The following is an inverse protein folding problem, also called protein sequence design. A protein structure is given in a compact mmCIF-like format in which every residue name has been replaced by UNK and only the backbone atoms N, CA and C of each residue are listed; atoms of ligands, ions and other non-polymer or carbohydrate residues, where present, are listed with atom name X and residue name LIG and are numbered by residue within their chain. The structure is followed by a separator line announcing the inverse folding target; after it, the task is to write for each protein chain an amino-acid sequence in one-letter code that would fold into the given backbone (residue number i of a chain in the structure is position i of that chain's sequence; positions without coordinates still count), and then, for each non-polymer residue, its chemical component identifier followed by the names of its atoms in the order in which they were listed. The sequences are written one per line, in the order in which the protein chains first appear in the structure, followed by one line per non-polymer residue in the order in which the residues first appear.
data_IF_059424631900
#
_entry.id   IF_059424631900
#
_cell.length_a   1.000
_cell.length_b   1.000
_cell.length_c   1.000
_cell.angle_alpha   90.00
_cell.angle_beta   90.00
_cell.angle_gamma   90.00
#
_symmetry.space_group_name_H-M   'P 1'
#
loop_
_entity.id
_entity.type
_entity.pdbx_description
1 polymer ?
#
# COMPACT_ATOMS: atom_id res chain seq x y z
N UNK A 1 45.11 8.62 -23.04
CA UNK A 1 45.93 8.26 -21.94
C UNK A 1 45.09 7.64 -20.67
N UNK A 2 45.86 6.14 -20.96
CA UNK A 2 45.31 5.54 -19.67
C UNK A 2 45.82 5.29 -18.93
N UNK A 3 44.90 5.24 -17.37
CA UNK A 3 45.48 4.98 -15.96
C UNK A 3 44.89 4.34 -15.24
N UNK A 4 45.57 2.87 -15.20
CA UNK A 4 44.69 1.57 -14.77
C UNK A 4 45.53 2.17 -13.19
N UNK A 5 44.08 2.01 -12.22
CA UNK A 5 45.02 1.70 -10.53
C UNK A 5 43.41 0.49 -10.15
N UNK A 6 44.80 -0.41 -9.77
CA UNK A 6 44.24 -1.87 -9.06
C UNK A 6 44.17 -1.32 -7.36
N UNK A 7 43.52 -1.61 -6.65
CA UNK A 7 43.98 -1.63 -5.52
C UNK A 7 43.11 -2.91 -4.91
N UNK A 8 44.02 -3.61 -4.44
CA UNK A 8 43.76 -4.62 -3.35
C UNK A 8 43.17 -4.44 -1.99
N UNK A 9 42.03 -4.70 -1.85
CA UNK A 9 41.49 -4.55 -0.49
C UNK A 9 41.72 -6.62 -0.35
N UNK A 10 42.62 -6.25 1.53
CA UNK A 10 42.72 -7.69 2.01
C UNK A 10 41.49 -8.17 2.47
N UNK A 11 41.78 -9.36 2.78
CA UNK A 11 40.11 -10.43 3.72
C UNK A 11 40.92 -10.43 5.26
N UNK A 12 39.90 -9.96 5.86
CA UNK A 12 39.25 -9.91 7.15
C UNK A 12 38.63 -10.91 7.81
N UNK A 13 39.16 -12.07 7.66
CA UNK A 13 38.50 -12.92 8.94
C UNK A 13 38.02 -12.48 10.12
N UNK A 14 36.83 -12.81 10.53
CA UNK A 14 36.35 -12.36 12.32
C UNK A 14 35.21 -13.78 12.39
N UNK A 15 35.79 -14.11 13.64
CA UNK A 15 34.91 -14.99 14.00
C UNK A 15 33.67 -14.93 14.69
N UNK A 16 32.84 -16.03 14.50
CA UNK A 16 31.44 -16.19 14.95
C UNK A 16 31.96 -16.24 16.51
N UNK A 17 30.65 -15.70 17.74
CA UNK A 17 30.84 -16.03 18.91
C UNK A 17 29.47 -16.12 19.15
N UNK A 18 28.65 -17.37 19.16
CA UNK A 18 27.74 -17.47 19.35
C UNK A 18 26.97 -17.30 21.37
N UNK A 19 27.04 -16.21 21.67
CA UNK A 19 26.42 -16.13 22.94
C UNK A 19 25.12 -16.59 22.76
N UNK A 20 24.59 -17.18 22.89
CA UNK A 20 22.92 -17.73 23.38
C UNK A 20 22.78 -17.46 24.93
N UNK A 21 21.83 -16.15 24.48
CA UNK A 21 21.10 -15.48 25.94
C UNK A 21 19.63 -15.87 25.45
N UNK A 22 19.30 -16.76 25.81
CA UNK A 22 17.77 -17.06 26.38
C UNK A 22 16.82 -16.04 27.25
N UNK A 23 16.68 -15.53 25.80
CA UNK A 23 15.60 -14.32 26.16
C UNK A 23 14.07 -15.46 26.36
N UNK A 24 13.48 -15.39 27.72
CA UNK A 24 12.05 -16.31 27.30
C UNK A 24 11.07 -14.83 26.65
N UNK A 25 11.26 -15.33 25.78
CA UNK A 25 10.01 -14.19 24.64
C UNK A 25 8.86 -14.51 25.20
N UNK A 26 8.12 -13.37 25.59
CA UNK A 26 6.66 -13.30 25.85
C UNK A 26 6.21 -13.67 24.79
N UNK A 27 4.94 -14.94 25.07
CA UNK A 27 4.08 -15.45 24.06
C UNK A 27 3.72 -14.22 22.60
N UNK A 28 4.29 -14.00 21.55
CA UNK A 28 3.92 -13.00 20.26
C UNK A 28 2.06 -12.98 20.08
N UNK A 29 1.32 -13.86 21.03
CA UNK A 29 -0.57 -13.79 20.76
C UNK A 29 -0.56 -12.67 20.84
N UNK A 30 -0.58 -11.94 22.46
CA UNK A 30 -0.71 -10.67 22.76
C UNK A 30 -0.35 -9.28 21.94
N UNK A 31 0.43 -9.16 21.05
CA UNK A 31 0.80 -8.06 20.58
C UNK A 31 0.07 -7.78 19.26
N UNK A 32 -0.43 -9.06 18.43
CA UNK A 32 -0.79 -8.82 17.17
C UNK A 32 -2.38 -8.47 17.14
N UNK A 33 -2.84 -8.71 18.61
CA UNK A 33 -4.41 -8.56 18.36
C UNK A 33 -4.67 -6.80 18.50
N UNK A 34 -3.60 -6.48 19.51
CA UNK A 34 -3.74 -5.06 19.72
C UNK A 34 -3.61 -4.41 18.69
N UNK A 35 -2.34 -4.75 17.15
CA UNK A 35 -2.21 -4.25 16.46
C UNK A 35 -3.54 -4.49 15.03
N UNK A 36 -4.14 -5.31 15.36
CA UNK A 36 -4.90 -5.85 14.09
C UNK A 36 -6.34 -4.91 14.99
N UNK A 37 -6.62 -4.38 16.01
CA UNK A 37 -7.38 -3.49 16.64
C UNK A 37 -7.44 -1.66 16.14
N UNK A 38 -6.00 -1.16 15.94
CA UNK A 38 -5.66 -0.34 15.35
C UNK A 38 -6.13 -0.28 13.48
N UNK A 39 -7.17 -0.15 13.62
CA UNK A 39 -7.46 0.10 12.10
C UNK A 39 -7.59 1.43 12.02
N UNK A 40 -5.77 2.05 11.87
CA UNK A 40 -5.25 3.20 11.14
C UNK A 40 -5.74 3.34 9.48
N UNK A 41 -6.69 4.15 9.76
CA UNK A 41 -7.00 4.15 7.80
C UNK A 41 -5.88 5.06 7.61
N UNK A 42 -4.76 4.68 6.67
CA UNK A 42 -3.73 5.73 5.99
C UNK A 42 -4.18 7.11 5.40
N UNK A 43 -4.66 7.52 6.25
CA UNK A 43 -4.94 8.75 6.26
C UNK A 43 -3.78 9.56 5.62
N UNK A 44 -3.85 10.31 4.33
CA UNK A 44 -2.97 11.42 3.79
C UNK A 44 -1.69 10.65 2.88
N UNK A 45 -2.14 9.35 2.70
CA UNK A 45 -0.73 9.33 1.53
C UNK A 45 -1.19 9.38 -0.05
N UNK A 46 -0.13 10.51 -0.26
CA UNK A 46 -0.33 11.18 -1.36
C UNK A 46 0.78 10.01 -2.22
N UNK A 47 -0.70 9.12 -3.05
CA UNK A 47 0.38 8.55 -4.26
C UNK A 47 0.64 9.71 -5.69
N UNK A 48 1.60 8.94 -6.71
CA UNK A 48 1.89 9.26 -7.90
C UNK A 48 0.93 9.00 -8.74
N UNK A 49 0.44 9.67 -9.66
CA UNK A 49 -0.65 8.51 -10.76
C UNK A 49 -0.36 9.09 -12.12
N UNK A 50 -0.41 8.46 -13.12
CA UNK A 50 -0.03 8.80 -14.31
C UNK A 50 -0.81 7.36 -15.21
N UNK A 51 -0.81 8.57 -16.47
CA UNK A 51 -1.54 7.37 -18.13
C UNK A 51 0.21 7.61 -18.46
N UNK A 52 0.29 6.14 -18.51
CA UNK A 52 1.63 5.28 -19.32
C UNK A 52 1.04 5.18 -20.74
N UNK A 53 1.56 5.68 -21.74
CA UNK A 53 1.84 5.12 -22.70
C UNK A 53 3.32 4.76 -23.31
N UNK A 54 3.54 3.79 -23.41
CA UNK A 54 5.21 3.84 -23.43
C UNK A 54 5.60 2.39 -23.95
N UNK A 55 6.69 2.20 -24.29
CA UNK A 55 7.30 0.79 -24.84
C UNK A 55 8.26 0.51 -23.12
N UNK A 56 7.96 -0.45 -22.51
CA UNK A 56 8.73 -1.06 -21.08
C UNK A 56 10.02 -1.31 -21.79
N UNK A 57 11.24 -0.82 -22.08
CA UNK A 57 12.58 -0.84 -22.10
C UNK A 57 13.29 -1.10 -20.69
N UNK A 58 14.24 -1.78 -20.57
CA UNK A 58 14.86 -2.39 -19.60
C UNK A 58 16.67 -1.96 -20.33
N UNK A 59 17.31 -1.28 -19.55
CA UNK A 59 18.76 -1.15 -19.90
C UNK A 59 19.27 -2.25 -19.10
N UNK A 60 20.50 -3.03 -20.19
CA UNK A 60 21.14 -4.46 -19.52
C UNK A 60 22.55 -4.13 -19.95
N UNK A 61 22.85 -3.18 -19.67
CA UNK A 61 24.36 -2.71 -20.24
C UNK A 61 24.55 -2.28 -21.36
N UNK A 62 25.12 -2.54 -22.43
CA UNK A 62 25.40 -1.74 -23.82
C UNK A 62 23.60 -2.42 -24.53
N UNK A 63 22.69 -3.32 -23.87
CA UNK A 63 21.83 -3.21 -24.95
C UNK A 63 20.33 -2.82 -24.52
N UNK A 64 19.35 -2.52 -24.87
CA UNK A 64 18.03 -2.13 -24.23
C UNK A 64 16.89 -2.98 -25.09
N UNK A 65 16.14 -3.71 -23.78
CA UNK A 65 15.35 -4.97 -24.55
C UNK A 65 14.13 -4.55 -24.09
N UNK A 66 13.37 -4.97 -24.94
CA UNK A 66 12.09 -4.08 -24.98
C UNK A 66 11.38 -5.49 -24.76
N UNK A 67 10.25 -4.99 -23.80
CA UNK A 67 9.44 -6.46 -23.27
C UNK A 67 7.65 -6.17 -24.40
N UNK A 68 7.58 -4.66 -24.75
CA UNK A 68 6.03 -4.58 -24.76
C UNK A 68 6.26 -3.29 -24.26
N UNK A 69 4.77 -2.77 -25.42
CA UNK A 69 3.92 -1.29 -24.95
C UNK A 69 2.88 -1.15 -24.16
N UNK A 70 3.01 -0.66 -23.10
CA UNK A 70 2.00 -0.38 -22.16
C UNK A 70 1.36 1.17 -21.68
N UNK A 71 -0.16 0.97 -22.15
CA UNK A 71 -1.17 1.90 -22.16
C UNK A 71 -2.11 1.97 -21.49
N UNK A 72 -1.90 2.20 -20.03
CA UNK A 72 -2.62 2.08 -18.77
C UNK A 72 -2.45 3.31 -17.67
N UNK A 73 -3.20 3.53 -17.06
CA UNK A 73 -3.42 4.63 -15.82
C UNK A 73 -3.08 3.69 -14.58
N UNK A 74 -1.69 3.86 -14.03
CA UNK A 74 -0.97 3.55 -13.07
C UNK A 74 -0.75 4.87 -12.03
N UNK A 75 -0.57 3.96 -10.27
CA UNK A 75 -0.27 4.74 -9.41
C UNK A 75 0.90 3.80 -8.59
N UNK A 76 2.04 5.02 -7.64
CA UNK A 76 3.28 4.17 -7.29
C UNK A 76 2.27 2.86 -6.27
N UNK A 77 1.21 3.52 -5.20
CA UNK A 77 0.94 2.43 -4.74
C UNK A 77 0.20 1.18 -5.29
N UNK A 78 -0.11 0.87 -6.58
CA UNK A 78 -0.71 0.00 -7.41
C UNK A 78 0.24 -0.90 -7.64
N UNK A 79 1.46 -0.27 -7.95
CA UNK A 79 2.89 -1.16 -8.92
C UNK A 79 2.75 -2.39 -8.49
N UNK A 80 3.08 -2.94 -6.63
CA UNK A 80 2.89 -3.93 -6.73
C UNK A 80 2.53 -5.19 -7.41
N UNK A 81 1.16 -4.94 -7.28
CA UNK A 81 -0.02 -5.71 -7.75
C UNK A 81 0.40 -5.63 -9.47
N UNK A 82 0.63 -4.38 -10.11
CA UNK A 82 0.31 -4.14 -11.25
C UNK A 82 1.87 -5.40 -12.44
N UNK A 83 2.94 -5.64 -11.13
CA UNK A 83 4.13 -6.16 -11.90
C UNK A 83 3.61 -7.86 -11.42
N UNK A 84 2.48 -8.22 -11.15
CA UNK A 84 2.09 -9.66 -11.14
C UNK A 84 0.93 -9.80 -11.82
N UNK A 85 0.33 -8.76 -12.03
CA UNK A 85 -1.35 -8.95 -12.79
C UNK A 85 -0.95 -8.48 -14.51
N UNK A 86 0.00 -7.29 -15.01
CA UNK A 86 0.35 -7.44 -15.79
C UNK A 86 0.95 -8.58 -16.85
N UNK A 87 0.68 -8.24 -18.22
CA UNK A 87 1.72 -9.59 -19.13
C UNK A 87 2.59 -9.35 -19.51
N UNK A 88 2.78 -7.70 -19.60
CA UNK A 88 4.51 -7.30 -20.34
C UNK A 88 5.02 -7.12 -18.76
N UNK A 89 4.55 -6.48 -17.81
CA UNK A 89 5.27 -6.16 -16.63
C UNK A 89 5.66 -7.43 -16.25
N UNK A 90 4.92 -8.68 -16.46
CA UNK A 90 5.05 -9.99 -15.38
C UNK A 90 6.02 -10.60 -16.48
N UNK A 91 6.17 -10.70 -17.49
CA UNK A 91 7.15 -11.03 -18.20
C UNK A 91 8.52 -10.63 -18.45
N UNK A 92 9.09 -8.98 -17.85
CA UNK A 92 9.68 -8.70 -17.56
C UNK A 92 10.62 -8.23 -16.38
N UNK A 93 9.46 -9.04 -15.11
CA UNK A 93 10.14 -9.50 -13.51
C UNK A 93 10.80 -10.75 -13.63
N UNK A 94 9.78 -11.54 -14.60
CA UNK A 94 10.62 -13.33 -14.97
C UNK A 94 12.19 -13.04 -15.40
N UNK A 95 12.02 -11.94 -16.11
CA UNK A 95 14.03 -12.13 -16.97
C UNK A 95 14.69 -10.95 -15.59
N UNK A 96 14.18 -10.23 -15.19
CA UNK A 96 15.41 -8.90 -14.23
C UNK A 96 15.00 -9.04 -13.33
N UNK A 97 13.80 -9.28 -12.98
CA UNK A 97 14.07 -9.41 -11.86
C UNK A 97 12.50 -8.36 -11.24
N UNK A 98 11.86 -8.37 -9.62
CA UNK A 98 11.01 -7.40 -9.28
C UNK A 98 11.72 -5.97 -9.13
N UNK A 99 12.48 -5.76 -8.59
CA UNK A 99 13.15 -4.64 -8.04
C UNK A 99 13.53 -3.85 -8.87
N UNK A 100 13.54 -4.32 -10.43
CA UNK A 100 14.76 -4.06 -11.83
C UNK A 100 13.20 -3.21 -12.18
N UNK A 101 12.50 -3.89 -12.47
CA UNK A 101 11.25 -3.51 -13.18
C UNK A 101 10.59 -2.62 -12.26
N UNK A 102 10.51 -2.65 -11.19
CA UNK A 102 9.57 -1.72 -10.26
C UNK A 102 10.46 -0.63 -10.06
N UNK A 103 11.71 -0.71 -9.86
CA UNK A 103 12.68 1.03 -9.93
C UNK A 103 12.22 1.38 -11.49
N UNK A 104 12.30 0.69 -12.81
CA UNK A 104 12.03 1.47 -14.19
C UNK A 104 10.48 2.26 -14.08
N UNK A 105 9.58 1.47 -13.82
CA UNK A 105 8.06 1.46 -13.88
C UNK A 105 8.01 3.01 -12.97
N UNK A 106 8.53 2.96 -11.77
CA UNK A 106 8.47 4.41 -10.82
C UNK A 106 9.47 5.27 -11.72
N UNK A 107 10.56 5.21 -11.81
CA UNK A 107 11.16 6.08 -12.61
C UNK A 107 10.07 7.15 -13.68
N UNK A 108 9.87 6.23 -14.38
CA UNK A 108 8.80 6.66 -15.83
C UNK A 108 7.53 7.05 -15.29
N UNK A 109 6.74 6.53 -14.17
CA UNK A 109 5.90 7.42 -13.70
C UNK A 109 5.86 9.02 -12.98
N UNK A 110 7.42 8.97 -12.16
CA UNK A 110 7.93 9.84 -11.61
C UNK A 110 8.94 10.95 -12.76
N UNK A 111 8.66 10.59 -14.35
CA UNK A 111 9.09 11.62 -15.18
C UNK A 111 8.10 11.47 -16.26
N UNK A 112 6.55 11.04 -15.80
CA UNK A 112 5.63 11.20 -16.98
C UNK A 112 4.83 12.76 -17.21
N UNK A 113 4.58 13.43 -17.58
CA UNK A 113 4.32 15.01 -18.05
C UNK A 113 3.06 15.26 -17.49
N UNK A 114 1.98 13.98 -17.54
CA UNK A 114 0.62 14.09 -17.10
C UNK A 114 0.61 13.63 -15.74
N UNK A 115 1.54 13.07 -14.47
CA UNK A 115 1.38 12.96 -13.50
C UNK A 115 1.06 13.48 -12.31
N UNK A 116 0.48 13.43 -11.74
CA UNK A 116 -0.52 13.67 -10.52
C UNK A 116 -0.14 13.57 -9.33
N UNK A 117 0.16 14.18 -8.31
CA UNK A 117 0.06 13.51 -6.84
C UNK A 117 -1.43 13.73 -6.62
N UNK A 118 -1.70 12.36 -6.13
CA UNK A 118 -3.14 12.25 -5.66
C UNK A 118 -3.63 12.24 -3.99
N UNK A 119 -3.85 13.18 -3.91
CA UNK A 119 -4.28 12.71 -2.42
C UNK A 119 -6.16 12.26 -1.88
N UNK A 120 -6.03 11.14 -1.92
CA UNK A 120 -7.69 10.83 -1.23
C UNK A 120 -7.70 10.95 -0.18
N UNK A 121 -9.29 10.88 0.20
CA UNK A 121 -10.15 10.50 1.01
C UNK A 121 -10.45 9.25 1.51
N UNK A 122 -11.15 9.26 3.18
CA UNK A 122 -11.46 8.35 3.10
C UNK A 122 -11.99 7.54 2.79
N UNK A 123 -12.74 6.39 3.19
CA UNK A 123 -13.41 5.26 2.61
C UNK A 123 -13.70 5.78 0.69
N UNK A 124 -12.50 5.17 0.17
CA UNK A 124 -12.52 5.66 -1.31
C UNK A 124 -12.15 4.17 -1.80
N UNK A 125 -12.46 4.08 -2.95
CA UNK A 125 -11.08 3.26 -4.40
C UNK A 125 -11.03 4.74 -5.33
N UNK A 126 -9.75 4.08 -5.15
CA UNK A 126 -8.64 5.07 -6.42
C UNK A 126 -9.00 4.73 -7.79
N UNK A 127 -9.40 5.38 -8.87
CA UNK A 127 -9.89 5.53 -10.30
C UNK A 127 -8.86 5.83 -11.02
N UNK A 128 -8.20 4.79 -11.57
CA UNK A 128 -6.87 5.47 -12.68
C UNK A 128 -7.32 5.64 -13.98
N UNK A 129 -7.69 6.87 -14.59
CA UNK A 129 -7.93 7.26 -16.26
C UNK A 129 -6.84 7.98 -16.98
N UNK A 130 -7.16 7.90 -18.32
CA UNK A 130 -6.01 8.73 -18.63
C UNK A 130 -6.26 10.25 -19.07
N UNK A 131 -7.99 10.24 -18.94
CA UNK A 131 -8.20 12.00 -18.23
C UNK A 131 -8.15 12.60 -16.61
N UNK A 132 -8.27 11.37 -15.91
CA UNK A 132 -7.79 11.76 -14.48
C UNK A 132 -7.59 10.79 -13.53
N UNK A 133 -6.08 10.82 -13.85
CA UNK A 133 -5.35 9.84 -12.79
C UNK A 133 -5.32 10.08 -11.17
N UNK A 134 -6.35 10.57 -10.73
CA UNK A 134 -6.45 11.17 -9.46
C UNK A 134 -8.26 10.58 -9.25
N UNK A 135 -8.66 10.27 -10.09
CA UNK A 135 -10.28 9.86 -10.05
C UNK A 135 -10.17 8.98 -8.73
N UNK A 136 -11.48 8.88 -7.97
CA UNK A 136 -11.80 8.36 -6.99
C UNK A 136 -13.49 7.80 -6.81
N UNK A 137 -13.91 7.02 -6.60
CA UNK A 137 -15.30 6.76 -5.77
C UNK A 137 -15.33 6.79 -4.30
N UNK A 138 -16.29 6.67 -3.53
CA UNK A 138 -16.68 6.49 -2.23
C UNK A 138 -17.33 5.14 -2.05
N UNK A 139 -16.88 4.64 -1.11
CA UNK A 139 -16.91 2.90 -0.63
C UNK A 139 -17.38 3.16 0.45
N UNK A 140 -18.04 1.65 0.66
CA UNK A 140 -18.43 1.47 2.27
C UNK A 140 -19.93 2.40 2.72
N UNK A 141 -20.76 2.30 1.27
CA UNK A 141 -22.15 3.21 1.75
C UNK A 141 -21.63 4.83 1.93
N UNK A 142 -20.79 5.07 1.85
CA UNK A 142 -20.24 6.78 1.64
C UNK A 142 -20.67 7.24 0.59
N UNK A 143 -20.90 8.43 0.52
CA UNK A 143 -21.16 9.92 -0.41
C UNK A 143 -20.19 10.59 -0.57
N UNK A 144 -20.23 10.64 -1.90
CA UNK A 144 -19.11 11.67 -2.14
C UNK A 144 -19.51 13.59 -1.99
N UNK A 145 -18.80 14.43 -1.52
CA UNK A 145 -19.59 15.79 -1.18
C UNK A 145 -18.10 16.59 -1.23
N UNK A 146 -17.71 18.08 -1.22
CA UNK A 146 -19.38 18.45 -2.09
C UNK A 146 -20.08 17.74 -3.62
N UNK A 147 -21.27 17.88 -3.74
CA UNK A 147 -22.16 17.67 -5.00
C UNK A 147 -21.06 17.63 -6.20
N UNK A 148 -20.33 18.93 -6.05
CA UNK A 148 -19.75 19.80 -7.13
C UNK A 148 -18.23 19.82 -6.15
N UNK A 149 -17.58 19.14 -7.45
CA UNK A 149 -16.08 18.79 -7.01
C UNK A 149 -16.16 18.21 -5.62
N UNK A 150 -15.99 16.59 -5.83
CA UNK A 150 -16.05 16.01 -3.82
C UNK A 150 -14.95 16.08 -3.79
N UNK A 151 -14.50 16.11 -2.38
CA UNK A 151 -13.05 16.37 -1.88
C UNK A 151 -13.14 15.22 -1.04
N UNK A 152 -14.11 14.80 -0.57
CA UNK A 152 -14.65 13.96 0.53
C UNK A 152 -15.52 12.99 0.70
N UNK A 153 -15.35 11.56 1.43
CA UNK A 153 -16.30 10.57 1.72
C UNK A 153 -17.05 10.92 2.36
N UNK A 154 -18.41 11.08 2.75
CA UNK A 154 -19.22 11.30 4.20
C UNK A 154 -20.52 10.21 4.43
N UNK A 155 -20.80 10.01 5.63
CA UNK A 155 -21.79 9.05 5.68
C UNK A 155 -23.04 10.29 5.54
N UNK A 156 -23.83 10.07 4.70
CA UNK A 156 -25.29 11.30 4.62
C UNK A 156 -25.54 11.17 5.89
N UNK A 157 -26.99 12.43 6.31
CA UNK A 157 -27.85 12.49 7.17
C UNK A 157 -28.46 11.44 7.30
N UNK A 158 -28.66 11.03 8.83
CA UNK A 158 -29.77 10.07 8.93
C UNK A 158 -29.27 8.52 9.05
N UNK A 159 -27.85 8.36 8.48
CA UNK A 159 -27.11 7.27 8.44
C UNK A 159 -26.02 7.25 9.69
N UNK A 160 -25.63 6.01 9.67
CA UNK A 160 -24.54 6.00 11.07
C UNK A 160 -23.29 5.44 10.37
N UNK A 161 -22.47 5.76 10.95
CA UNK A 161 -21.25 4.86 10.76
C UNK A 161 -20.89 3.41 11.57
N UNK A 162 -20.61 2.45 11.50
CA UNK A 162 -20.45 1.13 12.32
C UNK A 162 -19.74 0.25 11.44
N UNK A 163 -17.85 0.01 11.90
CA UNK A 163 -17.28 -0.75 11.86
C UNK A 163 -17.01 -0.49 10.53
N UNK A 164 -16.44 0.77 9.95
CA UNK A 164 -15.79 1.40 8.96
C UNK A 164 -17.14 1.07 7.49
N UNK A 165 -18.18 0.96 8.12
CA UNK A 165 -19.20 0.88 6.59
C UNK A 165 -20.45 2.35 7.51
N UNK A 166 -21.20 3.33 6.24
CA UNK A 166 -21.72 3.96 6.52
C UNK A 166 -23.39 3.02 5.90
N UNK A 167 -24.22 3.29 7.11
CA UNK A 167 -25.75 2.55 6.85
C UNK A 167 -26.72 2.80 7.51
N UNK A 168 -27.77 2.24 8.07
CA UNK A 168 -29.11 2.21 8.56
C UNK A 168 -28.51 0.91 9.70
N UNK A 169 -28.74 1.27 11.28
CA UNK A 169 -28.23 0.12 12.14
C UNK A 169 -29.40 0.75 12.85
N UNK A 170 -30.38 -0.14 12.67
CA UNK A 170 -31.63 0.51 13.85
C UNK A 170 -31.76 -0.27 15.15
N UNK A 171 -30.70 -1.51 15.08
CA UNK A 171 -30.32 -2.53 16.55
C UNK A 171 -28.87 -2.02 17.01
N UNK A 172 -28.26 -0.80 16.13
CA UNK A 172 -27.31 -0.26 16.70
C UNK A 172 -26.01 -0.51 16.15
N UNK A 173 -25.00 -0.20 16.93
CA UNK A 173 -23.69 -0.65 16.03
C UNK A 173 -23.15 -1.79 16.74
N UNK A 174 -22.81 -3.35 16.17
CA UNK A 174 -22.25 -4.45 17.13
C UNK A 174 -21.14 -4.05 17.53
N UNK A 175 -20.70 -3.50 18.82
CA UNK A 175 -19.01 -3.22 19.20
C UNK A 175 -18.58 -4.72 18.94
N UNK A 176 -16.75 -4.73 18.80
CA UNK A 176 -16.51 -5.91 18.82
C UNK A 176 -15.63 -6.10 20.12
N UNK A 177 -16.32 -4.47 20.80
CA UNK A 177 -15.27 -4.89 22.36
C UNK A 177 -16.18 -5.71 23.45
N UNK A 178 -15.78 -7.04 23.96
CA UNK A 178 -16.53 -7.85 24.50
C UNK A 178 -17.06 -6.98 25.72
N UNK A 179 -18.23 -6.91 26.45
CA UNK A 179 -19.09 -6.43 27.11
C UNK A 179 -18.40 -6.98 28.34
N UNK A 180 -17.75 -6.10 29.70
CA UNK A 180 -17.24 -6.84 30.38
C UNK A 180 -18.03 -7.84 31.43
N UNK A 181 -18.07 -9.10 31.32
CA UNK A 181 -19.22 -9.53 32.12
C UNK A 181 -18.76 -8.83 33.06
N UNK A 182 -20.19 -8.81 34.05
CA UNK A 182 -20.53 -8.32 34.83
C UNK A 182 -20.28 -9.21 36.52
N UNK A 183 -18.93 -9.58 37.00
CA UNK A 183 -18.90 -10.20 37.77
C UNK A 183 -19.56 -9.91 39.39
N UNK A 184 -20.71 -10.95 38.98
CA UNK A 184 -22.00 -11.44 40.47
C UNK A 184 -20.81 -11.23 41.30
N UNK A 185 -20.33 -10.36 41.91
CA UNK A 185 -19.83 -10.52 43.64
C UNK A 185 -20.61 -11.40 44.14
N UNK A 186 -20.64 -12.46 44.30
CA UNK A 186 -21.06 -13.78 45.32
C UNK A 186 -20.76 -13.03 46.69
N UNK A 187 -21.43 -12.54 47.15
CA UNK A 187 -21.07 -12.39 48.42
C UNK A 187 -21.19 -13.30 49.43
N UNK A 188 -20.11 -13.93 49.96
CA UNK A 188 -20.45 -15.03 51.23
C UNK A 188 -20.34 -14.25 52.03
N UNK A 189 -21.79 -14.37 52.82
CA UNK A 189 -22.34 -13.65 53.98
C UNK A 189 -22.08 -14.91 55.01
N UNK A 190 -21.33 -14.57 55.84
CA UNK A 190 -20.48 -15.79 56.86
C UNK A 190 -22.00 -14.80 58.02
#
# INVERSE_FOLDING_TARGET
MKFSSLIAFPLAALAAVSSVVGSATPTKKGVDIIKARQFNPRHGLIDICANLDIDLDIHLGDRDLVFGHIDVCLCLGALPNFLEAHAVAAAAVKLVGHDVVAARLEALLNAAHNKKNCSYPQHYKSICSSQDPCGWECTDGFVEYPTNKPTQCICPTGKTVCNGKCGDFPHGCASPVPKAAKRTLNRLEY
#
